data_IF_594812101790
#
_entry.id   IF_594812101790
#
_cell.length_a   1.000
_cell.length_b   1.000
_cell.length_c   1.000
_cell.angle_alpha   90.00
_cell.angle_beta   90.00
_cell.angle_gamma   90.00
#
_symmetry.space_group_name_H-M   'P 1'
#
loop_
_entity.id
_entity.type
_entity.pdbx_description
1 polymer ?
#
# COMPACT_ATOMS: atom_id res chain seq x y z
N UNK A 1 5.23 19.59 -9.18
CA UNK A 1 4.35 19.09 -7.92
C UNK A 1 2.52 19.62 -8.23
N UNK A 2 1.92 18.14 -8.35
CA UNK A 2 0.54 18.44 -8.38
C UNK A 2 -0.09 18.81 -6.88
N UNK A 3 -0.89 19.55 -7.30
CA UNK A 3 -1.78 20.30 -6.46
C UNK A 3 -3.38 19.28 -6.47
N UNK A 4 -3.18 19.12 -4.99
CA UNK A 4 -4.93 18.48 -4.95
C UNK A 4 -5.33 18.91 -3.50
N UNK A 5 -6.50 19.65 -3.66
CA UNK A 5 -7.46 20.33 -2.73
C UNK A 5 -8.34 19.42 -2.62
N UNK A 6 -8.50 19.01 -0.87
CA UNK A 6 -8.98 18.33 -0.13
C UNK A 6 -9.92 18.89 1.09
N UNK A 7 -11.66 18.76 1.21
CA UNK A 7 -12.01 19.39 2.09
C UNK A 7 -12.58 18.22 3.15
N UNK A 8 -11.78 19.08 4.37
CA UNK A 8 -12.51 18.24 5.28
C UNK A 8 -13.76 19.02 6.26
N UNK A 9 -14.30 17.51 6.97
CA UNK A 9 -15.32 17.88 8.30
C UNK A 9 -14.48 18.75 9.16
N UNK A 10 -15.26 20.02 10.09
CA UNK A 10 -14.80 20.76 11.24
C UNK A 10 -13.85 19.94 12.02
N UNK A 11 -14.52 18.32 12.71
CA UNK A 11 -13.51 17.84 13.65
C UNK A 11 -12.06 17.25 13.05
N UNK A 12 -12.32 17.10 11.31
CA UNK A 12 -10.70 16.54 11.02
C UNK A 12 -9.98 17.33 10.57
N UNK A 13 -9.91 18.46 10.46
CA UNK A 13 -9.57 19.79 10.12
C UNK A 13 -8.87 20.19 11.34
N UNK A 14 -9.51 20.33 12.47
CA UNK A 14 -8.66 20.74 13.63
C UNK A 14 -7.86 19.45 14.20
N UNK A 15 -8.07 18.71 14.36
CA UNK A 15 -7.01 17.39 14.01
C UNK A 15 -6.14 17.54 13.44
N UNK A 16 -5.93 17.75 12.28
CA UNK A 16 -5.21 18.10 11.37
C UNK A 16 -4.16 19.44 12.00
N UNK A 17 -4.69 20.34 12.43
CA UNK A 17 -4.43 21.94 12.48
C UNK A 17 -3.28 21.25 14.01
N UNK A 18 -3.87 20.36 14.68
CA UNK A 18 -3.52 19.98 16.10
C UNK A 18 -2.03 19.46 15.50
N UNK A 19 -1.37 18.48 14.94
CA UNK A 19 -0.44 17.98 14.79
C UNK A 19 0.16 19.06 13.90
N UNK A 20 -0.13 19.98 13.00
CA UNK A 20 0.95 20.81 12.65
C UNK A 20 1.55 22.16 13.95
N UNK A 21 0.69 22.18 14.70
CA UNK A 21 1.11 22.75 15.85
C UNK A 21 2.30 22.02 16.39
N UNK A 22 3.02 20.82 16.31
CA UNK A 22 4.20 20.29 16.95
C UNK A 22 4.74 20.21 15.55
N UNK A 23 5.75 20.29 16.19
CA UNK A 23 7.39 20.89 15.71
C UNK A 23 7.63 19.52 14.31
N UNK A 24 6.80 18.56 14.34
CA UNK A 24 6.73 17.19 13.34
C UNK A 24 6.44 18.02 12.07
N UNK A 25 5.58 18.67 11.70
CA UNK A 25 4.88 19.11 10.55
C UNK A 25 4.79 20.64 10.38
N UNK A 26 5.41 21.08 8.97
CA UNK A 26 5.42 22.85 8.62
C UNK A 26 4.07 23.04 7.91
N UNK A 27 3.12 22.13 7.70
CA UNK A 27 1.90 22.85 6.91
C UNK A 27 0.71 21.25 7.18
N UNK A 28 -0.24 21.47 6.45
CA UNK A 28 -1.54 20.65 6.81
C UNK A 28 -0.99 19.41 5.34
N UNK A 29 -0.64 19.50 4.60
CA UNK A 29 -0.44 19.15 3.48
C UNK A 29 0.79 17.82 3.73
N UNK A 30 1.96 18.32 4.40
CA UNK A 30 2.79 17.72 5.04
C UNK A 30 2.59 16.47 5.69
N UNK A 31 1.37 16.91 6.70
CA UNK A 31 0.96 16.05 7.46
C UNK A 31 0.28 15.03 6.31
N UNK A 32 -0.76 15.10 5.64
CA UNK A 32 -1.35 14.40 4.50
C UNK A 32 -0.67 13.66 3.55
N UNK A 33 0.02 14.04 3.37
CA UNK A 33 1.51 13.27 2.40
C UNK A 33 2.32 12.22 3.46
N UNK A 34 2.47 12.62 4.88
CA UNK A 34 3.21 11.65 5.69
C UNK A 34 1.89 10.63 5.67
N UNK A 35 0.25 10.83 6.01
CA UNK A 35 -0.82 9.80 6.28
C UNK A 35 -0.37 8.96 5.18
N UNK A 36 -0.72 9.71 3.89
CA UNK A 36 -0.20 8.45 2.76
C UNK A 36 0.85 7.70 2.85
N UNK A 37 2.10 8.06 3.06
CA UNK A 37 3.63 7.35 3.02
C UNK A 37 2.87 5.82 3.87
N UNK A 38 1.99 6.22 5.26
CA UNK A 38 1.70 5.25 6.18
C UNK A 38 0.96 4.15 5.79
N UNK A 39 -0.21 4.69 4.99
CA UNK A 39 -1.13 4.03 4.10
C UNK A 39 -0.43 3.22 3.30
N UNK A 40 0.53 3.29 2.50
CA UNK A 40 1.35 2.27 1.31
C UNK A 40 2.32 1.95 2.07
N UNK A 41 2.18 2.17 3.39
CA UNK A 41 3.33 0.92 4.11
C UNK A 41 2.44 -0.02 4.71
N UNK A 42 1.46 0.44 5.10
CA UNK A 42 0.37 -0.89 5.81
C UNK A 42 0.23 -1.74 4.55
N UNK A 43 -0.48 -1.02 3.45
CA UNK A 43 -0.59 -1.66 2.41
C UNK A 43 0.62 -3.27 1.84
N UNK A 44 1.71 -2.74 1.75
CA UNK A 44 3.05 -3.55 1.70
C UNK A 44 3.25 -3.96 2.87
N UNK A 45 2.59 -4.04 3.73
CA UNK A 45 2.99 -5.03 5.78
C UNK A 45 1.92 -6.26 5.50
N UNK A 46 0.81 -5.51 4.56
CA UNK A 46 -0.41 -6.98 4.88
C UNK A 46 -0.18 -7.37 4.19
N UNK A 47 0.30 -7.26 2.40
CA UNK A 47 0.77 -8.13 1.55
C UNK A 47 1.83 -9.04 1.68
N UNK A 48 3.13 -8.25 2.84
CA UNK A 48 3.93 -9.35 3.56
C UNK A 48 3.42 -10.22 4.29
N UNK A 49 2.56 -10.05 5.35
CA UNK A 49 2.03 -10.61 6.35
C UNK A 49 1.26 -12.17 5.35
N UNK A 50 0.51 -11.69 4.41
CA UNK A 50 -0.07 -12.32 3.60
C UNK A 50 0.20 -14.04 2.83
N UNK A 51 1.60 -13.29 2.81
CA UNK A 51 2.74 -14.04 1.96
C UNK A 51 3.51 -14.65 3.03
N UNK A 52 3.80 -14.36 4.14
CA UNK A 52 4.31 -15.73 5.28
C UNK A 52 2.67 -16.61 5.69
N UNK A 53 1.58 -16.10 5.89
CA UNK A 53 0.91 -16.73 5.93
C UNK A 53 0.13 -17.41 5.13
N UNK A 54 0.57 -17.66 3.81
CA UNK A 54 -0.18 -18.11 2.62
C UNK A 54 0.51 -19.76 2.94
N UNK A 55 1.82 -20.22 3.64
CA UNK A 55 2.32 -21.62 3.87
C UNK A 55 3.61 -21.51 3.87
N UNK A 56 4.16 -23.23 3.53
CA UNK A 56 5.22 -23.33 3.49
C UNK A 56 5.88 -23.04 2.42
N UNK A 57 7.12 -22.56 2.56
CA UNK A 57 7.97 -21.88 1.00
C UNK A 57 8.42 -23.79 0.77
N UNK A 58 7.80 -23.47 -0.98
CA UNK A 58 8.33 -24.56 -1.66
C UNK A 58 9.64 -24.39 -2.70
N UNK A 59 10.34 -24.79 -2.88
CA UNK A 59 11.22 -25.00 -4.08
C UNK A 59 11.03 -24.09 -5.16
N UNK A 60 11.32 -23.13 -5.18
CA UNK A 60 10.96 -22.11 -6.96
C UNK A 60 11.77 -22.36 -7.97
N UNK A 61 11.54 -22.89 -9.02
CA UNK A 61 12.08 -23.14 -10.59
C UNK A 61 11.19 -21.97 -11.46
N UNK A 62 12.55 -21.17 -12.04
CA UNK A 62 11.60 -20.21 -13.22
C UNK A 62 11.51 -20.86 -14.41
N UNK A 63 11.98 -22.31 -14.66
CA UNK A 63 11.75 -22.95 -15.61
C UNK A 63 10.46 -23.49 -15.70
N UNK A 64 10.03 -24.67 -14.53
CA UNK A 64 8.76 -25.27 -13.80
C UNK A 64 7.72 -24.33 -13.46
N UNK A 65 7.31 -22.88 -13.51
CA UNK A 65 6.84 -22.21 -13.15
C UNK A 65 6.15 -21.84 -14.89
N UNK A 66 6.96 -21.27 -15.56
CA UNK A 66 6.80 -20.83 -17.10
C UNK A 66 6.05 -22.10 -17.64
N UNK A 67 6.75 -23.67 -17.27
CA UNK A 67 5.82 -24.48 -18.19
C UNK A 67 4.30 -24.40 -17.64
N UNK A 68 4.54 -24.40 -16.22
CA UNK A 68 2.99 -24.61 -15.67
C UNK A 68 2.48 -23.69 -16.15
N UNK A 69 2.33 -22.60 -16.04
CA UNK A 69 1.73 -21.04 -17.00
C UNK A 69 1.31 -21.32 -18.25
N UNK A 70 1.99 -21.67 -18.91
CA UNK A 70 1.57 -22.00 -20.43
C UNK A 70 0.81 -23.33 -20.09
N UNK A 71 0.68 -24.48 -19.35
CA UNK A 71 0.02 -25.56 -19.48
C UNK A 71 -1.48 -24.74 -19.18
N UNK A 72 -1.69 -24.16 -18.00
CA UNK A 72 -2.87 -23.49 -17.71
C UNK A 72 -3.76 -22.75 -18.80
N UNK A 73 -2.83 -22.07 -19.68
CA UNK A 73 -3.71 -21.44 -20.48
C UNK A 73 -3.74 -21.92 -21.91
N UNK A 74 -3.52 -23.00 -21.73
CA UNK A 74 -3.78 -24.07 -22.89
C UNK A 74 -5.46 -25.35 -22.28
N UNK A 75 -5.43 -25.12 -21.05
CA UNK A 75 -6.61 -26.11 -20.56
C UNK A 75 -7.74 -24.63 -20.34
N UNK A 76 -7.39 -23.49 -20.28
CA UNK A 76 -8.55 -22.46 -20.14
C UNK A 76 -9.15 -22.53 -21.90
N UNK A 77 -8.28 -22.56 -22.66
CA UNK A 77 -8.56 -22.43 -24.36
C UNK A 77 -9.71 -23.50 -25.04
N UNK A 78 -9.93 -24.46 -23.88
CA UNK A 78 -10.82 -25.76 -23.87
C UNK A 78 -12.05 -25.88 -23.74
#
# INVERSE_FOLDING_TARGET
MAAMNITLPDPMHDWVEVQTKSDLYANNSDYVRDLIRKDQLRVMQHAITDGIESGEPKAWSKEEFKARMKQQSKDEKL
#
